data_IF_242014169013
#
_entry.id   IF_242014169013
#
_cell.length_a   1.000
_cell.length_b   1.000
_cell.length_c   1.000
_cell.angle_alpha   90.00
_cell.angle_beta   90.00
_cell.angle_gamma   90.00
#
_symmetry.space_group_name_H-M   'P 1'
#
loop_
_entity.id
_entity.type
_entity.pdbx_description
1 polymer ?
#
# COMPACT_ATOMS: atom_id res chain seq x y z
N UNK A 1 29.91 -38.21 47.63
CA UNK A 1 28.43 -38.39 46.73
C UNK A 1 27.46 -37.26 47.53
N UNK A 2 27.17 -36.20 46.96
CA UNK A 2 26.87 -35.55 46.13
C UNK A 2 26.70 -33.75 45.58
N UNK A 3 27.74 -33.43 44.27
CA UNK A 3 27.59 -31.94 44.12
C UNK A 3 26.33 -31.65 44.11
N UNK A 4 25.75 -30.23 44.29
CA UNK A 4 24.11 -29.67 43.77
C UNK A 4 24.57 -28.45 43.55
N UNK A 5 25.20 -27.88 42.51
CA UNK A 5 25.35 -26.22 42.42
C UNK A 5 23.50 -26.12 41.84
N UNK A 6 23.45 -25.41 41.92
CA UNK A 6 21.98 -24.38 41.32
C UNK A 6 22.59 -22.83 40.85
N UNK A 7 22.17 -23.50 39.41
CA UNK A 7 22.93 -22.24 38.40
C UNK A 7 21.39 -21.44 38.36
N UNK A 8 21.81 -20.24 38.88
CA UNK A 8 20.91 -19.10 38.51
C UNK A 8 20.95 -18.44 36.91
N UNK A 9 19.78 -19.07 36.67
CA UNK A 9 19.52 -18.50 34.69
C UNK A 9 19.07 -17.16 34.88
N UNK A 10 19.85 -15.90 34.92
CA UNK A 10 19.07 -14.57 34.41
C UNK A 10 18.56 -14.89 33.45
N UNK A 11 16.86 -14.61 32.91
CA UNK A 11 16.25 -13.71 32.49
C UNK A 11 16.39 -12.70 31.79
N UNK A 12 17.30 -12.53 30.49
CA UNK A 12 17.33 -10.85 29.78
C UNK A 12 15.92 -10.50 29.57
N UNK A 13 14.99 -9.84 30.03
CA UNK A 13 14.01 -9.60 29.08
C UNK A 13 14.35 -8.32 28.30
N UNK A 14 14.93 -8.81 26.90
CA UNK A 14 14.98 -7.21 26.03
C UNK A 14 14.19 -7.04 25.39
N UNK A 15 13.33 -6.14 26.08
CA UNK A 15 12.21 -5.10 25.96
C UNK A 15 12.41 -4.52 24.04
N UNK A 16 11.83 -5.96 23.14
CA UNK A 16 12.11 -5.20 22.30
C UNK A 16 10.55 -4.51 21.97
N UNK A 17 10.64 -2.92 21.84
CA UNK A 17 9.78 -1.91 21.66
C UNK A 17 9.10 -2.51 19.90
N UNK A 18 7.90 -2.35 20.27
CA UNK A 18 7.27 -2.66 19.55
C UNK A 18 6.73 -1.23 18.61
N UNK A 19 7.49 -1.83 17.38
CA UNK A 19 7.15 -0.52 16.52
C UNK A 19 5.41 -0.95 16.04
N UNK A 20 4.51 -0.21 16.31
CA UNK A 20 3.65 -0.51 15.68
C UNK A 20 3.35 -0.21 14.42
N UNK A 21 3.16 -0.99 13.66
CA UNK A 21 3.14 -0.32 12.30
C UNK A 21 1.84 -0.13 12.12
N UNK A 22 1.41 0.29 12.01
CA UNK A 22 -0.31 1.40 12.07
C UNK A 22 -0.36 1.34 10.46
N UNK A 23 -0.62 -0.19 9.96
CA UNK A 23 -1.12 -0.41 8.63
C UNK A 23 -2.27 -0.05 8.63
N UNK A 24 -2.77 0.54 7.51
CA UNK A 24 -4.09 0.74 7.08
C UNK A 24 -5.36 -0.07 7.97
N UNK A 25 -5.85 0.91 8.48
CA UNK A 25 -6.97 0.74 9.50
C UNK A 25 -8.09 0.20 8.07
N UNK A 26 -8.65 -1.57 9.06
CA UNK A 26 -9.88 -1.82 8.36
C UNK A 26 -10.87 -1.25 7.72
N UNK A 27 -11.05 0.01 7.89
CA UNK A 27 -12.07 1.30 7.92
C UNK A 27 -11.58 2.01 6.59
N UNK A 28 -10.17 2.14 5.89
CA UNK A 28 -10.17 2.80 5.04
C UNK A 28 -10.23 2.02 3.50
N UNK A 29 -10.73 2.93 2.22
CA UNK A 29 -10.90 2.34 0.83
C UNK A 29 -9.84 1.35 0.44
N UNK A 30 -8.88 1.95 0.61
CA UNK A 30 -7.52 1.19 0.37
C UNK A 30 -7.55 -0.14 1.65
N UNK A 31 -6.73 -1.02 1.24
CA UNK A 31 -6.53 -2.24 2.37
C UNK A 31 -5.47 -2.93 1.47
N UNK A 32 -3.92 -3.22 2.80
CA UNK A 32 -2.65 -4.11 2.51
C UNK A 32 -3.53 -5.53 1.25
N UNK A 33 -2.61 -5.62 0.14
CA UNK A 33 -2.82 -6.95 -0.54
C UNK A 33 -1.65 -8.09 -0.20
N UNK A 34 -1.13 -7.56 0.00
CA UNK A 34 0.29 -8.19 0.67
C UNK A 34 1.04 -7.71 1.50
N UNK A 35 1.46 -8.88 2.56
CA UNK A 35 1.91 -8.31 3.14
C UNK A 35 3.61 -9.06 3.66
N UNK A 36 4.04 -9.44 2.61
CA UNK A 36 5.73 -9.61 2.25
C UNK A 36 6.14 -8.58 1.48
N UNK A 37 5.35 -7.75 0.97
CA UNK A 37 5.89 -6.94 0.44
C UNK A 37 5.44 -5.38 1.04
N UNK A 38 7.06 -5.10 2.08
CA UNK A 38 6.43 -3.90 3.45
C UNK A 38 7.32 -3.25 3.22
N UNK A 39 7.89 -2.65 2.09
CA UNK A 39 9.08 -1.53 2.18
C UNK A 39 8.35 0.11 2.35
N UNK A 40 7.66 0.08 1.84
CA UNK A 40 6.31 1.48 2.18
C UNK A 40 5.22 0.98 2.61
N UNK A 41 4.88 1.29 3.69
CA UNK A 41 3.15 1.09 4.56
C UNK A 41 3.15 2.42 4.39
N UNK A 42 1.35 2.29 3.55
CA UNK A 42 0.64 3.18 3.56
C UNK A 42 -0.43 3.90 5.24
N UNK A 43 -0.45 4.82 5.36
CA UNK A 43 -0.93 5.17 6.50
C UNK A 43 -2.43 5.88 6.74
N UNK A 44 -2.47 6.54 5.01
CA UNK A 44 -3.67 7.15 4.61
C UNK A 44 -3.89 6.50 3.17
N UNK A 45 -5.32 6.50 2.79
CA UNK A 45 -5.35 6.36 1.73
C UNK A 45 -6.98 7.01 1.47
N UNK A 46 -7.15 7.68 0.49
CA UNK A 46 -8.44 7.96 -0.45
C UNK A 46 -8.70 8.46 -1.45
N UNK A 47 -9.89 8.13 -2.20
CA UNK A 47 -10.41 9.00 -3.60
C UNK A 47 -11.58 9.33 -3.92
N UNK A 48 -11.95 10.18 -4.34
CA UNK A 48 -12.82 11.30 -4.28
C UNK A 48 -13.00 11.70 -5.46
N UNK A 49 -14.04 11.11 -6.31
CA UNK A 49 -15.67 11.01 -5.78
C UNK A 49 -15.30 9.05 -4.99
N UNK A 50 -16.09 8.99 -3.95
CA UNK A 50 -16.16 7.12 -4.02
C UNK A 50 -17.70 7.07 -3.46
N UNK A 51 -18.18 6.39 -3.97
CA UNK A 51 -17.70 4.98 -4.99
C UNK A 51 -17.59 5.94 -6.67
N UNK A 52 -16.50 5.22 -7.28
CA UNK A 52 -16.15 6.21 -8.51
C UNK A 52 -17.49 7.24 -9.25
N UNK A 53 -17.93 7.67 -10.20
CA UNK A 53 -18.78 7.95 -11.06
C UNK A 53 -17.90 7.96 -12.74
N UNK A 54 -19.00 7.39 -13.62
CA UNK A 54 -18.84 6.91 -15.18
C UNK A 54 -18.09 8.31 -15.29
N UNK A 55 -17.45 8.64 -16.26
CA UNK A 55 -16.73 10.17 -17.18
C UNK A 55 -16.31 10.60 -16.35
N UNK A 56 -16.08 10.70 -15.13
CA UNK A 56 -15.59 11.39 -13.76
C UNK A 56 -14.44 11.18 -13.59
N UNK A 57 -13.41 12.37 -13.50
CA UNK A 57 -11.95 11.88 -13.10
C UNK A 57 -12.49 11.51 -11.42
N UNK A 58 -10.98 10.61 -10.80
CA UNK A 58 -11.28 10.31 -9.81
C UNK A 58 -10.13 11.05 -9.30
N UNK A 59 -9.70 11.52 -7.77
CA UNK A 59 -8.75 12.18 -7.15
C UNK A 59 -8.48 11.05 -5.71
N UNK A 60 -6.99 10.57 -6.33
CA UNK A 60 -6.44 9.48 -5.54
C UNK A 60 -5.43 10.16 -4.16
N UNK A 61 -5.69 9.74 -3.09
CA UNK A 61 -4.64 10.70 -2.17
C UNK A 61 -4.14 9.84 -1.65
N UNK A 62 -3.01 9.57 -1.54
CA UNK A 62 -2.38 8.20 -0.71
C UNK A 62 -1.25 9.02 0.45
N UNK A 63 -0.67 8.54 1.41
CA UNK A 63 0.44 9.07 2.23
C UNK A 63 1.20 7.99 3.05
N UNK A 64 2.33 7.62 3.36
CA UNK A 64 2.65 6.68 3.68
C UNK A 64 4.32 6.88 4.58
N UNK A 65 5.10 5.89 4.83
CA UNK A 65 5.99 6.05 5.40
C UNK A 65 7.35 4.66 4.55
N UNK A 66 8.64 5.43 4.84
CA UNK A 66 9.82 3.77 4.11
C UNK A 66 10.04 3.34 4.97
N UNK A 67 9.93 1.61 5.29
CA UNK A 67 10.62 0.97 6.13
C UNK A 67 11.90 0.33 5.46
N UNK A 68 12.26 1.30 4.02
CA UNK A 68 13.31 0.94 3.56
C UNK A 68 13.70 1.71 3.14
N UNK A 69 15.49 2.08 2.66
CA UNK A 69 15.74 3.10 1.33
C UNK A 69 15.10 2.47 0.31
N UNK A 70 14.77 3.57 -0.73
CA UNK A 70 14.36 3.02 -2.05
C UNK A 70 14.06 4.07 -2.83
N UNK A 71 14.49 3.58 -4.41
CA UNK A 71 14.44 4.99 -5.54
C UNK A 71 13.34 4.82 -5.92
N UNK A 72 12.57 5.58 -6.00
CA UNK A 72 11.09 4.88 -6.52
C UNK A 72 10.89 5.73 -7.96
N UNK A 73 10.32 5.18 -9.38
CA UNK A 73 9.91 5.87 -10.81
C UNK A 73 8.98 5.72 -10.71
N UNK A 74 8.02 4.86 -10.30
CA UNK A 74 6.58 4.87 -10.26
C UNK A 74 5.03 4.34 -9.67
N UNK A 75 4.29 4.32 -9.71
CA UNK A 75 3.00 3.93 -9.55
C UNK A 75 2.21 2.44 -10.49
N UNK A 76 2.19 1.44 -10.38
CA UNK A 76 1.44 0.26 -11.37
C UNK A 76 -0.04 -0.18 -10.83
N UNK A 77 -0.82 -0.30 -11.41
CA UNK A 77 -1.51 -1.24 -10.83
C UNK A 77 -2.49 -1.90 -12.24
N UNK A 78 -3.73 -2.62 -11.43
CA UNK A 78 -4.06 -3.35 -12.91
C UNK A 78 -5.92 -3.11 -11.90
N UNK A 79 -6.36 -3.33 -12.73
CA UNK A 79 -8.41 -2.98 -12.74
C UNK A 79 -8.91 -4.27 -13.48
N UNK A 80 -10.16 -4.45 -11.73
CA UNK A 80 -10.62 -5.92 -12.54
C UNK A 80 -11.87 -6.07 -12.39
N UNK A 81 -12.83 -6.52 -12.79
CA UNK A 81 -14.05 -6.37 -12.97
C UNK A 81 -15.03 -8.38 -12.91
N UNK A 82 -15.52 -8.53 -11.85
CA UNK A 82 -15.60 -9.44 -11.81
C UNK A 82 -14.61 -10.48 -11.69
N UNK A 83 -13.46 -10.37 -11.11
CA UNK A 83 -12.15 -10.68 -11.41
C UNK A 83 -11.73 -11.25 -12.65
N UNK A 84 -12.26 -10.67 -13.83
CA UNK A 84 -11.41 -10.54 -15.10
C UNK A 84 -10.54 -9.42 -15.17
N UNK A 85 -9.57 -9.32 -15.59
CA UNK A 85 -8.57 -8.04 -15.87
C UNK A 85 -9.35 -7.77 -17.07
N UNK A 86 -9.30 -5.90 -16.63
CA UNK A 86 -10.26 -5.06 -17.49
C UNK A 86 -9.39 -3.88 -18.05
N UNK A 87 -8.27 -3.56 -16.94
CA UNK A 87 -7.28 -2.46 -17.33
C UNK A 87 -6.08 -2.53 -16.60
N UNK A 88 -4.93 -1.84 -17.30
CA UNK A 88 -3.68 -1.49 -16.47
C UNK A 88 -3.49 -0.10 -16.21
N UNK A 89 -3.32 0.60 -14.80
CA UNK A 89 -2.38 1.76 -14.88
C UNK A 89 -1.30 1.39 -14.71
N UNK A 90 -0.62 2.37 -15.75
CA UNK A 90 1.05 2.91 -15.42
C UNK A 90 1.11 4.50 -15.57
N UNK A 91 1.18 4.36 -14.25
CA UNK A 91 1.16 6.27 -14.17
C UNK A 91 2.70 6.74 -13.26
N UNK A 92 3.43 7.41 -14.51
CA UNK A 92 4.22 8.42 -14.01
C UNK A 92 4.58 8.83 -12.24
N UNK A 93 5.37 8.59 -11.29
CA UNK A 93 4.80 9.08 -10.25
C UNK A 93 5.96 10.61 -10.49
N UNK A 94 4.75 11.09 -10.29
CA UNK A 94 5.55 12.84 -10.41
C UNK A 94 6.86 13.08 -9.84
N UNK A 95 7.10 12.70 -8.22
CA UNK A 95 8.38 12.64 -7.55
C UNK A 95 9.34 11.52 -7.75
N UNK A 96 9.86 11.09 -9.08
CA UNK A 96 10.63 9.81 -9.08
C UNK A 96 11.83 10.36 -7.55
N UNK A 97 12.38 9.72 -7.07
CA UNK A 97 13.22 9.84 -6.20
C UNK A 97 14.15 8.97 -5.27
N UNK A 98 15.02 8.81 -4.37
CA UNK A 98 15.20 8.66 -3.77
C UNK A 98 14.99 9.48 -2.00
N UNK A 99 14.33 7.48 -1.45
CA UNK A 99 13.80 8.03 -0.13
C UNK A 99 14.42 6.95 0.88
N UNK A 100 15.00 7.69 2.03
CA UNK A 100 15.48 7.04 3.11
C UNK A 100 14.15 6.56 4.24
N UNK A 101 15.07 5.56 5.36
CA UNK A 101 13.99 5.13 5.79
C UNK A 101 13.40 5.81 7.06
N UNK A 102 12.44 5.77 7.41
CA UNK A 102 11.48 6.93 8.02
C UNK A 102 11.25 7.71 7.83
N UNK A 103 11.33 8.36 6.32
CA UNK A 103 10.85 9.50 5.37
C UNK A 103 9.29 8.58 4.84
N UNK A 104 8.38 10.58 5.10
CA UNK A 104 6.76 9.72 4.88
C UNK A 104 6.55 11.15 3.15
N UNK A 105 5.80 10.49 2.64
CA UNK A 105 5.17 10.59 1.46
C UNK A 105 4.05 10.83 1.40
N UNK A 106 3.59 12.37 0.75
CA UNK A 106 2.19 12.40 0.16
C UNK A 106 2.23 12.63 -1.43
N UNK A 107 1.22 11.84 -2.02
CA UNK A 107 0.66 11.40 -3.21
C UNK A 107 -0.89 11.63 -3.22
N UNK A 108 -0.98 12.51 -4.22
CA UNK A 108 -2.14 12.85 -5.09
C UNK A 108 -2.21 12.80 -6.14
N UNK A 109 -2.95 12.57 -7.33
CA UNK A 109 -3.23 12.07 -8.50
C UNK A 109 -4.34 12.21 -8.61
N UNK A 110 -5.02 12.43 -10.37
CA UNK A 110 -5.96 12.56 -10.72
C UNK A 110 -5.94 11.47 -11.76
N UNK A 111 -6.89 10.53 -11.58
CA UNK A 111 -6.97 9.22 -12.73
C UNK A 111 -8.59 9.67 -13.04
N UNK A 112 -8.57 9.18 -14.92
CA UNK A 112 -9.53 9.54 -15.43
C UNK A 112 -10.33 8.06 -15.36
N UNK A 113 -11.62 8.30 -14.81
CA UNK A 113 -12.67 7.44 -14.83
C UNK A 113 -13.45 7.06 -16.45
N UNK A 114 -13.73 5.89 -16.87
CA UNK A 114 -13.81 5.55 -18.33
C UNK A 114 -15.81 6.30 -18.18
N UNK A 115 -16.37 6.98 -19.31
CA UNK A 115 -18.32 6.86 -19.30
C UNK A 115 -18.78 5.98 -19.61
N UNK A 116 -17.81 4.91 -20.44
CA UNK A 116 -18.48 3.39 -20.78
C UNK A 116 -18.12 2.20 -19.85
N UNK A 117 -17.73 2.84 -18.28
CA UNK A 117 -17.03 1.47 -17.85
C UNK A 117 -18.50 0.60 -17.18
N UNK A 118 -18.70 -0.43 -17.55
CA UNK A 118 -19.72 -1.50 -17.17
C UNK A 118 -20.62 -1.51 -15.82
N UNK A 119 -21.50 -1.58 -15.27
CA UNK A 119 -21.95 -1.60 -14.15
C UNK A 119 -21.47 -2.86 -13.70
N UNK A 120 -20.60 -2.87 -12.21
CA UNK A 120 -20.80 -4.40 -11.38
C UNK A 120 -19.28 -3.79 -10.28
N UNK A 121 -18.91 -5.07 -9.61
CA UNK A 121 -18.02 -5.05 -8.80
C UNK A 121 -16.24 -4.89 -9.07
N UNK A 122 -16.46 -3.81 -8.87
CA UNK A 122 -14.57 -3.37 -9.32
C UNK A 122 -13.63 -4.10 -8.39
N UNK A 123 -12.17 -4.41 -8.91
CA UNK A 123 -11.46 -4.28 -7.82
C UNK A 123 -10.32 -3.81 -8.13
N UNK A 124 -9.35 -2.65 -7.75
CA UNK A 124 -8.12 -2.43 -8.31
C UNK A 124 -7.13 -2.69 -7.33
N UNK A 125 -6.03 -3.22 -8.02
CA UNK A 125 -5.03 -3.52 -6.94
C UNK A 125 -3.68 -2.93 -8.10
N UNK A 126 -2.90 -1.63 -6.85
CA UNK A 126 -1.72 -1.21 -7.31
C UNK A 126 -0.78 -0.94 -5.97
N UNK A 127 0.67 -0.51 -6.34
CA UNK A 127 1.52 -0.33 -6.16
C UNK A 127 2.58 0.53 -6.37
N UNK A 128 3.34 1.05 -5.87
CA UNK A 128 4.47 1.56 -5.82
C UNK A 128 5.55 1.10 -5.98
N UNK A 129 6.45 1.54 -7.96
CA UNK A 129 7.52 0.95 -7.95
C UNK A 129 8.61 1.28 -7.93
N UNK A 130 10.05 0.64 -7.74
CA UNK A 130 11.19 1.24 -7.36
C UNK A 130 12.13 0.77 -8.50
N UNK A 131 13.55 1.61 -8.25
CA UNK A 131 14.42 1.17 -10.18
C UNK A 131 14.29 0.17 -10.67
N UNK A 132 14.44 -1.02 -9.25
CA UNK A 132 14.79 -2.38 -9.84
C UNK A 132 13.19 -3.08 -10.39
N UNK A 133 12.07 -2.51 -10.64
CA UNK A 133 10.63 -2.34 -11.77
C UNK A 133 10.11 -3.19 -10.26
N UNK A 134 10.52 -3.37 -9.24
CA UNK A 134 10.06 -4.34 -7.81
C UNK A 134 9.31 -3.28 -7.54
N UNK A 135 7.63 -4.15 -7.00
CA UNK A 135 6.59 -3.84 -6.40
C UNK A 135 7.54 -3.29 -4.41
N UNK A 136 6.80 -2.32 -4.15
CA UNK A 136 7.69 -2.24 -2.98
C UNK A 136 6.36 -2.02 -2.02
N UNK A 137 5.25 -2.07 -2.09
CA UNK A 137 3.58 -2.56 -1.31
C UNK A 137 2.79 -3.01 -2.33
N UNK A 138 1.92 -3.12 -1.76
CA UNK A 138 0.50 -3.35 -2.21
C UNK A 138 -0.85 -2.65 -1.60
N UNK A 139 -1.76 -2.22 -2.35
CA UNK A 139 -3.06 -2.35 -1.56
C UNK A 139 -4.03 -2.28 -2.89
N UNK A 140 -5.06 -2.27 -2.54
CA UNK A 140 -6.53 -2.73 -3.07
C UNK A 140 -7.24 -1.87 -2.66
N UNK A 141 -8.54 -1.74 -3.57
CA UNK A 141 -9.68 -0.91 -3.44
C UNK A 141 -10.91 -1.55 -4.30
N UNK A 142 -11.93 -1.65 -3.54
CA UNK A 142 -13.19 -2.23 -4.42
C UNK A 142 -14.50 -1.36 -4.00
N UNK A 143 -14.99 -1.49 -5.23
CA UNK A 143 -16.37 -0.91 -5.11
C UNK A 143 -17.63 -1.70 -6.00
N UNK A 144 -18.65 -1.06 -5.89
CA UNK A 144 -20.08 -1.72 -6.84
C UNK A 144 -20.00 0.07 -8.06
N UNK A 145 -20.00 -0.28 -8.95
CA UNK A 145 -20.42 0.98 -10.23
C UNK A 145 -21.94 0.50 -10.31
N UNK A 146 -22.92 1.58 -9.77
CA UNK A 146 -24.42 1.18 -10.46
C UNK A 146 -24.39 1.72 -12.11
#
# INVERSE_FOLDING_TARGET
MKYLLITLMLLNLSSSSIIEQVALKQNSIGQQCDNSINAFTVTTFSVVPFPPQRGSPLTRIMSGVFNSNQTITGIQGSGYIYGQHYFFLNEFFPSKGNFTVGQTISIQDVIPFPSNAPSGFYTFIGGIVNSNSQSINCWTVSFSLA
#
